data_IF_924084984604
#
_entry.id   IF_924084984604
#
_cell.length_a   1.000
_cell.length_b   1.000
_cell.length_c   1.000
_cell.angle_alpha   90.00
_cell.angle_beta   90.00
_cell.angle_gamma   90.00
#
_symmetry.space_group_name_H-M   'P 1'
#
loop_
_entity.id
_entity.type
_entity.pdbx_description
1 polymer ?
#
# COMPACT_ATOMS: atom_id res chain seq x y z
N UNK A 1 -22.20 19.17 22.75
CA UNK A 1 -21.09 18.38 22.46
C UNK A 1 -21.12 17.83 20.95
N UNK A 2 -20.31 18.41 19.95
CA UNK A 2 -20.21 17.85 18.52
C UNK A 2 -20.31 16.61 18.50
N UNK A 3 -20.79 15.77 17.87
CA UNK A 3 -21.15 14.34 17.44
C UNK A 3 -20.18 14.52 16.31
N UNK A 4 -18.98 14.06 16.20
CA UNK A 4 -18.21 13.61 14.77
C UNK A 4 -19.34 12.23 14.41
N UNK A 5 -20.18 12.26 13.46
CA UNK A 5 -20.16 11.11 12.57
C UNK A 5 -18.90 10.57 12.00
N UNK A 6 -18.07 9.81 12.63
CA UNK A 6 -17.11 8.80 12.40
C UNK A 6 -17.86 7.80 11.01
N UNK A 7 -18.04 8.36 9.54
CA UNK A 7 -18.24 7.88 8.23
C UNK A 7 -17.73 6.89 8.30
N UNK A 8 -18.47 5.44 8.12
CA UNK A 8 -18.08 4.15 7.87
C UNK A 8 -16.87 4.20 7.03
N UNK A 9 -15.86 4.52 7.34
CA UNK A 9 -14.15 3.57 6.77
C UNK A 9 -13.89 2.64 7.64
N UNK A 10 -14.75 1.83 8.72
CA UNK A 10 -14.72 0.49 9.32
C UNK A 10 -15.43 -0.20 8.24
N UNK A 11 -14.31 -0.69 7.83
CA UNK A 11 -14.70 -1.99 6.82
C UNK A 11 -13.35 -3.19 5.84
N UNK A 12 -12.23 -1.97 5.70
CA UNK A 12 -11.37 -2.15 5.09
C UNK A 12 -9.95 -3.05 5.76
N UNK A 13 -10.21 -3.91 5.57
CA UNK A 13 -8.70 -4.80 6.06
C UNK A 13 -7.63 -5.32 4.90
N UNK A 14 -6.74 -4.79 4.94
CA UNK A 14 -5.38 -5.68 4.32
C UNK A 14 -5.03 -7.06 5.03
N UNK A 15 -4.94 -8.01 4.45
CA UNK A 15 -3.67 -9.59 4.71
C UNK A 15 -3.07 -9.44 4.35
N UNK A 16 -1.79 -9.63 4.59
CA UNK A 16 -0.75 -10.36 4.05
C UNK A 16 -0.40 -11.65 4.98
N UNK A 17 -0.78 -12.53 4.02
CA UNK A 17 -0.25 -14.09 4.31
C UNK A 17 1.05 -14.57 3.42
N UNK A 18 2.09 -14.97 4.88
CA UNK A 18 3.19 -15.82 4.51
C UNK A 18 3.25 -16.89 5.13
N UNK A 19 2.88 -17.52 3.23
CA UNK A 19 2.81 -19.01 3.27
C UNK A 19 4.19 -19.40 3.56
N UNK A 20 5.54 -19.08 3.28
CA UNK A 20 6.82 -20.08 3.05
C UNK A 20 7.43 -19.83 4.08
N UNK A 21 6.82 -19.25 5.25
CA UNK A 21 8.03 -19.19 7.11
C UNK A 21 6.53 -19.47 7.85
N UNK A 22 7.16 -19.77 9.35
CA UNK A 22 5.70 -19.94 10.15
C UNK A 22 6.15 -18.35 10.94
N UNK A 23 6.38 -17.23 10.13
CA UNK A 23 5.34 -16.17 10.50
C UNK A 23 4.12 -15.84 10.19
N UNK A 24 3.61 -15.08 11.25
CA UNK A 24 2.19 -14.58 11.23
C UNK A 24 1.88 -13.89 10.00
N UNK A 25 0.13 -14.44 9.80
CA UNK A 25 -0.43 -13.82 9.14
C UNK A 25 -0.29 -12.19 9.27
N UNK A 26 -0.05 -10.69 8.83
CA UNK A 26 -0.61 -9.43 9.29
C UNK A 26 -1.60 -9.15 8.16
N UNK A 27 -2.72 -8.59 9.50
CA UNK A 27 -3.55 -7.78 9.05
C UNK A 27 -4.29 -6.46 9.65
N UNK A 28 -4.36 -6.15 8.71
CA UNK A 28 -4.47 -4.04 9.71
C UNK A 28 -5.68 -3.52 8.72
N UNK A 29 -5.79 -2.58 9.00
CA UNK A 29 -6.70 -1.51 8.46
C UNK A 29 -6.18 -0.97 7.44
N UNK A 30 -7.01 -0.55 6.44
CA UNK A 30 -6.37 0.16 5.08
C UNK A 30 -5.89 1.65 5.85
N UNK A 31 -6.60 1.97 6.58
CA UNK A 31 -6.20 3.22 7.31
C UNK A 31 -5.25 3.62 7.67
N UNK A 32 -4.75 2.36 8.16
CA UNK A 32 -3.53 2.59 9.33
C UNK A 32 -2.08 2.16 8.14
N UNK A 33 -2.42 1.87 6.80
CA UNK A 33 -1.11 2.15 5.69
C UNK A 33 -1.29 3.26 5.74
N UNK A 34 0.68 4.00 5.95
CA UNK A 34 0.52 5.45 5.81
C UNK A 34 1.89 5.55 4.48
N UNK A 35 2.07 4.29 4.08
CA UNK A 35 3.04 4.72 2.84
C UNK A 35 3.38 3.38 1.80
N UNK A 36 4.17 3.54 1.23
CA UNK A 36 4.67 2.66 0.07
C UNK A 36 5.73 2.74 0.09
N UNK A 37 7.14 2.31 0.29
CA UNK A 37 8.43 2.69 -0.42
C UNK A 37 8.92 1.73 -1.41
N UNK A 38 9.88 2.11 -2.36
CA UNK A 38 10.47 0.80 -2.93
C UNK A 38 11.80 0.33 -1.90
N UNK A 39 11.25 -0.77 -1.78
CA UNK A 39 13.02 -1.42 -1.14
C UNK A 39 14.09 -1.03 -2.30
N UNK A 40 15.18 -1.06 -1.36
CA UNK A 40 16.60 -0.72 -2.37
C UNK A 40 16.83 -1.48 -3.26
N UNK A 41 15.98 -2.80 -3.79
CA UNK A 41 16.37 -3.47 -4.97
C UNK A 41 15.55 -3.15 -6.40
N UNK A 42 15.90 -1.98 -6.91
CA UNK A 42 15.57 -1.66 -8.03
C UNK A 42 13.61 -1.54 -8.19
N UNK A 43 13.23 -1.48 -7.31
CA UNK A 43 12.01 -1.53 -7.12
C UNK A 43 10.98 -2.60 -7.37
N UNK A 44 12.02 -4.15 -7.34
CA UNK A 44 11.07 -5.13 -7.17
C UNK A 44 10.29 -5.34 -6.04
N UNK A 45 10.46 -4.57 -5.00
CA UNK A 45 9.66 -5.23 -3.88
C UNK A 45 9.48 -3.96 -3.72
N UNK A 46 8.47 -4.03 -2.53
CA UNK A 46 8.07 -2.81 -2.13
C UNK A 46 7.68 -3.04 -0.37
N UNK A 47 7.94 -1.83 0.51
CA UNK A 47 8.09 -1.75 2.02
C UNK A 47 6.42 -1.26 2.43
N UNK A 48 5.74 -2.01 3.25
CA UNK A 48 4.75 -1.15 3.59
C UNK A 48 4.48 -0.72 4.60
N UNK A 49 4.84 0.57 5.09
CA UNK A 49 4.71 1.52 6.68
C UNK A 49 3.39 1.20 6.47
N UNK A 50 3.11 0.66 7.93
CA UNK A 50 2.15 0.42 8.93
C UNK A 50 2.06 0.96 10.24
N UNK A 51 1.16 2.11 10.54
CA UNK A 51 1.01 2.77 11.79
C UNK A 51 1.14 1.60 12.77
N UNK A 52 2.08 1.75 13.80
CA UNK A 52 2.21 0.89 14.78
C UNK A 52 2.71 -0.24 14.84
N UNK A 53 3.52 -0.50 13.34
CA UNK A 53 4.42 -1.57 13.10
C UNK A 53 5.71 -1.05 12.61
N UNK A 54 6.10 0.03 13.68
CA UNK A 54 7.90 0.15 13.79
C UNK A 54 8.84 -0.59 13.21
N UNK A 55 8.93 -1.91 13.83
CA UNK A 55 10.29 -2.44 13.50
C UNK A 55 10.51 -3.40 12.73
N UNK A 56 9.23 -3.80 12.08
CA UNK A 56 9.10 -5.02 10.96
C UNK A 56 8.20 -4.88 9.75
N UNK A 57 8.26 -3.61 9.30
CA UNK A 57 7.34 -3.17 8.21
C UNK A 57 7.36 -4.34 6.61
N UNK A 58 6.23 -4.78 6.53
CA UNK A 58 6.54 -6.14 5.36
C UNK A 58 6.96 -5.77 4.03
N UNK A 59 7.87 -6.29 3.63
CA UNK A 59 7.79 -6.06 2.21
C UNK A 59 7.53 -7.13 1.80
N UNK A 60 6.85 -7.18 0.13
CA UNK A 60 6.31 -7.54 -0.98
C UNK A 60 6.70 -7.40 -2.23
N UNK A 61 7.15 -8.39 -2.88
CA UNK A 61 7.28 -7.70 -4.29
C UNK A 61 6.33 -7.13 -5.28
N UNK A 62 6.57 -6.25 -6.15
CA UNK A 62 6.21 -5.78 -6.49
C UNK A 62 5.35 -5.75 -7.70
N UNK A 63 5.17 -7.46 -8.27
CA UNK A 63 5.03 -8.30 -9.05
C UNK A 63 3.20 -8.55 -8.50
N UNK A 64 3.62 -9.11 -6.84
CA UNK A 64 2.28 -9.51 -6.11
C UNK A 64 1.42 -7.95 -5.57
N UNK A 65 1.97 -7.10 -4.92
CA UNK A 65 1.54 -5.56 -4.56
C UNK A 65 0.42 -5.05 -6.09
N UNK A 66 1.37 -5.19 -7.51
CA UNK A 66 0.01 -5.06 -8.52
C UNK A 66 -1.03 -5.31 -8.68
N UNK A 67 -0.35 -6.77 -8.45
CA UNK A 67 -1.71 -8.10 -8.72
C UNK A 67 -2.93 -7.31 -7.80
N UNK A 68 -2.49 -7.41 -6.43
CA UNK A 68 -3.24 -7.17 -5.06
C UNK A 68 -4.15 -5.79 -5.63
N UNK A 69 -3.65 -4.65 -5.69
CA UNK A 69 -4.41 -3.56 -5.99
C UNK A 69 -5.02 -3.45 -7.41
N UNK A 70 -4.69 -4.42 -8.65
CA UNK A 70 -5.51 -4.73 -9.72
C UNK A 70 -6.92 -5.06 -9.47
N UNK A 71 -6.48 -6.52 -8.40
CA UNK A 71 -8.09 -6.63 -8.38
C UNK A 71 -9.03 -6.44 -6.75
N UNK A 72 -8.40 -5.39 -6.11
CA UNK A 72 -8.86 -4.07 -5.43
C UNK A 72 -9.79 -3.29 -6.58
N UNK A 73 -9.46 -2.63 -7.46
CA UNK A 73 -9.98 -2.12 -8.49
C UNK A 73 -10.87 -2.80 -9.31
N UNK A 74 -10.31 -3.85 -9.98
CA UNK A 74 -11.40 -4.96 -10.54
C UNK A 74 -13.00 -4.81 -9.61
N UNK A 75 -12.62 -5.27 -8.06
CA UNK A 75 -13.76 -5.20 -7.20
C UNK A 75 -14.22 -4.31 -6.97
N UNK A 76 -13.81 -2.74 -7.00
CA UNK A 76 -14.69 -1.97 -6.43
C UNK A 76 -15.35 -1.30 -7.99
N UNK A 77 -14.94 -1.25 -9.22
CA UNK A 77 -15.73 -1.32 -10.45
C UNK A 77 -16.53 -2.41 -10.76
N UNK A 78 -16.73 -3.47 -10.10
CA UNK A 78 -17.95 -4.39 -10.09
C UNK A 78 -18.83 -4.02 -8.96
N UNK A 79 -18.48 -3.64 -8.03
CA UNK A 79 -19.11 -2.72 -6.55
C UNK A 79 -20.21 -1.62 -6.93
N UNK A 80 -19.42 -1.03 -7.68
CA UNK A 80 -20.21 0.49 -7.94
C UNK A 80 -19.47 0.92 -9.66
N UNK A 81 -20.06 0.54 -10.58
CA UNK A 81 -19.85 0.84 -12.10
C UNK A 81 -19.87 2.23 -12.00
N UNK A 82 -19.91 3.30 -11.17
CA UNK A 82 -20.15 4.33 -11.44
C UNK A 82 -19.39 5.17 -11.03
N UNK A 83 -18.23 4.36 -10.51
CA UNK A 83 -16.57 4.78 -9.99
C UNK A 83 -16.09 5.22 -11.07
N UNK A 84 -15.05 6.26 -11.08
CA UNK A 84 -14.24 6.54 -12.58
C UNK A 84 -12.87 6.46 -11.31
N UNK A 85 -12.41 5.78 -12.28
CA UNK A 85 -10.86 5.29 -11.73
C UNK A 85 -9.78 5.98 -13.19
N UNK A 86 -9.08 6.26 -12.92
CA UNK A 86 -7.70 7.28 -13.28
C UNK A 86 -6.66 6.71 -13.18
N UNK A 87 -5.92 5.61 -14.67
CA UNK A 87 -4.85 5.18 -14.14
C UNK A 87 -3.53 6.00 -14.77
N UNK A 88 -2.56 6.28 -14.02
CA UNK A 88 -1.81 6.55 -14.37
C UNK A 88 -0.50 5.42 -15.34
N UNK A 89 0.17 5.61 -16.30
CA UNK A 89 1.35 4.67 -16.73
C UNK A 89 2.26 5.33 -17.01
N UNK A 90 3.21 5.15 -16.36
CA UNK A 90 4.77 5.51 -16.56
C UNK A 90 5.68 4.43 -17.45
N UNK A 91 6.02 4.56 -18.67
CA UNK A 91 6.31 3.73 -19.88
C UNK A 91 8.36 3.57 -19.66
N UNK A 92 8.79 4.34 -18.92
CA UNK A 92 10.20 4.68 -18.76
C UNK A 92 10.63 4.29 -17.44
N UNK A 93 11.70 4.18 -17.47
CA UNK A 93 12.45 3.44 -16.16
C UNK A 93 13.18 4.24 -15.33
N UNK A 94 12.22 4.50 -14.07
CA UNK A 94 12.35 6.28 -13.56
C UNK A 94 12.84 5.36 -12.09
N UNK A 95 13.53 4.04 -12.26
CA UNK A 95 14.06 3.56 -10.94
C UNK A 95 15.11 4.43 -10.23
N UNK A 96 16.00 5.62 -11.13
CA UNK A 96 16.79 6.18 -11.07
C UNK A 96 16.45 7.65 -10.49
N UNK A 97 15.07 7.73 -10.23
CA UNK A 97 14.43 9.40 -10.33
C UNK A 97 13.17 8.82 -8.78
N UNK A 98 13.54 7.90 -8.07
CA UNK A 98 12.96 8.24 -6.95
C UNK A 98 14.04 8.78 -5.73
N UNK A 99 13.99 9.94 -5.11
CA UNK A 99 14.32 10.45 -4.15
C UNK A 99 14.13 9.72 -3.19
N UNK A 100 14.79 9.26 -2.33
CA UNK A 100 14.53 9.12 -1.20
C UNK A 100 13.85 10.57 -0.48
N UNK A 101 12.38 10.36 0.14
CA UNK A 101 12.17 11.26 1.06
C UNK A 101 13.03 12.06 1.75
N UNK A 102 14.16 11.48 2.49
CA UNK A 102 14.93 11.50 3.77
C UNK A 102 14.93 12.65 3.33
N UNK A 103 15.81 13.44 1.94
CA UNK A 103 16.65 14.23 1.80
C UNK A 103 16.19 15.67 2.00
N UNK A 104 15.27 15.70 2.14
CA UNK A 104 14.80 17.35 2.06
C UNK A 104 14.50 17.83 3.67
N UNK A 105 15.31 17.87 4.20
CA UNK A 105 15.61 19.05 5.83
C UNK A 105 17.46 18.87 6.13
N UNK A 106 17.80 19.70 5.23
CA UNK A 106 19.32 20.19 6.02
C UNK A 106 19.87 21.46 5.51
N UNK A 107 19.45 22.75 6.09
CA UNK A 107 19.27 24.28 6.22
C UNK A 107 18.92 24.84 4.62
#
# INVERSE_FOLDING_TARGET
MKQYSRSLSTGLFIQIENKYTYAQNIIFPLSDLRAIYNACNSGETVVLMIDGMSEQSPSISYKIFVQFFTDVINAIEKLNPQAFIFKLTVNEDLSCEWCDFHRTSSN
#
